data_IF_988341685294
#
_entry.id   IF_988341685294
#
_cell.length_a   1.000
_cell.length_b   1.000
_cell.length_c   1.000
_cell.angle_alpha   90.00
_cell.angle_beta   90.00
_cell.angle_gamma   90.00
#
_symmetry.space_group_name_H-M   'P 1'
#
loop_
_entity.id
_entity.type
_entity.pdbx_description
1 polymer ?
#
# COMPACT_ATOMS: atom_id res chain seq x y z
N UNK A 1 -3.33 15.69 1.57
CA UNK A 1 -2.01 17.27 1.95
C UNK A 1 -1.02 16.70 2.88
N UNK A 2 -1.57 16.61 3.90
CA UNK A 2 -0.89 16.17 5.21
C UNK A 2 -0.06 15.15 5.30
N UNK A 3 -0.27 13.85 4.51
CA UNK A 3 0.32 12.90 4.17
C UNK A 3 1.76 12.25 4.43
N UNK A 4 2.93 13.38 3.40
CA UNK A 4 4.18 13.82 4.08
C UNK A 4 4.79 14.00 5.14
N UNK A 5 3.87 14.49 6.10
CA UNK A 5 3.97 15.37 7.59
C UNK A 5 4.09 14.21 8.72
N UNK A 6 3.44 13.58 8.84
CA UNK A 6 3.52 12.24 9.74
C UNK A 6 4.46 10.89 9.61
N UNK A 7 4.83 11.22 8.39
CA UNK A 7 5.71 10.19 8.07
C UNK A 7 7.21 11.09 8.18
N UNK A 8 7.41 12.23 7.93
CA UNK A 8 8.33 12.88 8.23
C UNK A 8 9.33 13.05 9.52
N UNK A 9 7.66 13.22 10.11
CA UNK A 9 7.95 13.44 12.01
C UNK A 9 8.70 11.73 12.45
N UNK A 10 7.85 10.64 11.91
CA UNK A 10 8.34 8.88 12.30
C UNK A 10 9.25 8.69 11.66
N UNK A 11 10.18 9.03 10.41
CA UNK A 11 11.38 8.53 10.00
C UNK A 11 12.18 9.17 10.31
N UNK A 12 12.50 10.96 11.00
CA UNK A 12 13.28 11.40 11.89
C UNK A 12 13.12 11.37 13.07
N UNK A 13 12.25 10.65 13.62
CA UNK A 13 12.07 10.48 15.11
C UNK A 13 12.00 11.82 15.82
N UNK A 14 11.29 12.61 15.16
CA UNK A 14 10.66 14.08 15.55
C UNK A 14 9.91 13.89 17.32
N UNK A 15 10.26 14.75 17.97
CA UNK A 15 9.43 14.70 19.22
C UNK A 15 8.16 14.63 19.13
N UNK A 16 7.53 14.04 19.92
CA UNK A 16 6.03 13.53 19.84
C UNK A 16 5.05 14.77 19.73
N UNK A 17 5.54 15.94 20.17
CA UNK A 17 4.49 16.90 19.87
C UNK A 17 5.07 17.97 18.42
N UNK A 18 5.35 17.62 17.84
CA UNK A 18 5.99 18.33 16.59
C UNK A 18 4.99 18.48 15.71
N UNK A 19 4.23 17.19 15.29
CA UNK A 19 3.72 16.90 14.23
C UNK A 19 2.19 17.28 14.37
N UNK A 20 1.52 17.48 15.63
CA UNK A 20 0.19 17.81 16.33
C UNK A 20 0.38 19.41 16.29
N UNK A 21 1.39 20.48 16.55
CA UNK A 21 1.95 21.39 16.64
C UNK A 21 2.00 21.92 15.18
N UNK A 22 2.94 21.23 14.35
CA UNK A 22 2.27 21.40 12.53
C UNK A 22 1.14 21.90 12.23
N UNK A 23 0.43 20.72 12.38
CA UNK A 23 -1.07 20.66 11.88
C UNK A 23 -1.95 22.08 12.60
N UNK A 24 -1.68 22.87 13.62
CA UNK A 24 -2.03 23.97 14.70
C UNK A 24 -1.50 24.95 13.50
N UNK A 25 -0.77 24.59 13.02
CA UNK A 25 0.26 26.06 12.72
C UNK A 25 -0.63 26.23 11.03
N UNK A 26 -0.42 24.48 10.43
CA UNK A 26 -1.50 24.46 9.11
C UNK A 26 -3.33 25.38 9.19
N UNK A 27 -3.49 24.98 10.22
CA UNK A 27 -4.97 25.30 10.12
C UNK A 27 -4.81 26.08 10.20
N UNK A 28 -4.59 27.09 11.05
CA UNK A 28 -4.67 28.57 11.35
C UNK A 28 -4.26 29.55 10.39
N UNK A 29 -3.32 28.45 9.77
CA UNK A 29 -3.07 29.56 8.79
C UNK A 29 -4.16 29.56 7.49
N UNK A 30 -4.46 28.31 7.35
CA UNK A 30 -5.55 28.27 5.81
C UNK A 30 -7.19 28.65 6.46
N UNK A 31 -7.13 28.61 8.06
CA UNK A 31 -8.78 29.65 8.47
C UNK A 31 -8.41 31.16 8.14
N UNK A 32 -7.13 31.75 8.14
CA UNK A 32 -6.86 33.13 7.60
C UNK A 32 -6.84 33.40 6.09
N UNK A 33 -5.81 32.22 5.31
CA UNK A 33 -5.32 32.60 4.13
C UNK A 33 -5.95 31.82 2.60
N UNK A 34 -6.91 31.54 2.39
CA UNK A 34 -7.29 31.13 0.76
C UNK A 34 -5.70 30.77 -0.06
N UNK A 35 -5.65 29.34 -0.10
CA UNK A 35 -4.16 28.64 -0.05
C UNK A 35 -4.61 27.69 -1.74
N UNK A 36 -4.02 28.02 -2.50
CA UNK A 36 -4.29 27.37 -3.88
C UNK A 36 -3.61 26.11 -3.32
N UNK A 37 -4.50 25.19 -4.05
CA UNK A 37 -3.78 23.14 -4.06
C UNK A 37 -1.97 23.06 -4.12
N UNK A 38 -1.32 23.29 -5.06
CA UNK A 38 -0.28 23.90 -5.33
C UNK A 38 0.82 24.15 -4.54
N UNK A 39 0.00 25.31 -3.46
CA UNK A 39 1.33 25.43 -2.42
C UNK A 39 0.94 24.59 -1.34
N UNK A 40 -0.13 23.87 -0.65
CA UNK A 40 -0.05 23.68 0.10
C UNK A 40 1.16 22.35 0.51
N UNK A 41 1.49 21.68 -0.18
CA UNK A 41 2.65 20.65 -0.06
C UNK A 41 4.03 21.92 0.91
N UNK A 42 4.39 23.31 0.61
CA UNK A 42 5.18 23.95 0.54
C UNK A 42 4.81 24.45 2.16
N UNK A 43 3.74 25.00 1.99
CA UNK A 43 2.99 25.13 3.47
C UNK A 43 3.24 23.85 4.13
N UNK A 44 2.97 23.21 4.31
CA UNK A 44 2.93 22.14 5.25
C UNK A 44 4.42 21.40 5.56
N UNK A 45 5.29 21.92 5.03
CA UNK A 45 6.53 21.61 5.22
C UNK A 45 7.27 22.56 6.59
N UNK A 46 6.67 23.86 5.06
CA UNK A 46 7.01 24.88 6.58
C UNK A 46 6.31 24.93 8.04
N UNK A 47 5.28 24.77 8.18
CA UNK A 47 4.45 24.60 9.32
C UNK A 47 5.35 23.03 9.83
N UNK A 48 5.98 22.36 9.59
CA UNK A 48 6.53 21.40 9.67
C UNK A 48 8.28 21.78 10.20
N UNK A 49 8.92 22.76 9.32
CA UNK A 49 10.48 23.27 10.12
C UNK A 49 9.68 23.75 10.91
N UNK A 50 9.16 24.78 11.52
CA UNK A 50 8.77 25.95 12.47
C UNK A 50 8.72 24.78 14.04
N UNK A 51 7.38 23.77 13.66
CA UNK A 51 6.96 23.64 15.03
C UNK A 51 8.29 22.72 15.28
N UNK A 52 9.38 22.07 14.74
CA UNK A 52 10.37 21.68 15.00
C UNK A 52 11.37 22.18 15.89
N UNK A 53 11.50 23.41 15.05
CA UNK A 53 11.98 24.41 15.92
C UNK A 53 11.46 24.96 17.33
N UNK A 54 10.80 24.54 17.54
CA UNK A 54 9.74 24.82 19.04
C UNK A 54 9.74 24.09 19.67
N UNK A 55 9.56 22.43 19.46
CA UNK A 55 9.69 21.36 20.03
C UNK A 55 10.89 20.85 20.54
N UNK A 56 12.06 20.39 19.15
CA UNK A 56 13.04 20.08 19.22
C UNK A 56 14.19 20.42 19.42
N UNK A 57 15.05 19.68 20.21
CA UNK A 57 16.65 20.53 20.53
C UNK A 57 17.71 20.39 19.08
N UNK A 58 16.86 19.27 18.34
CA UNK A 58 17.66 19.23 16.89
C UNK A 58 16.28 19.06 15.89
N UNK A 59 16.18 20.43 15.39
CA UNK A 59 15.28 21.07 14.55
C UNK A 59 15.63 20.09 13.35
N UNK A 60 14.47 19.71 12.54
CA UNK A 60 14.93 19.65 10.79
C UNK A 60 15.80 20.70 10.24
N UNK A 61 16.47 20.21 9.20
CA UNK A 61 17.06 21.04 8.35
C UNK A 61 16.27 21.20 6.94
N UNK A 62 16.27 22.43 6.83
CA UNK A 62 15.55 22.98 5.14
C UNK A 62 16.09 21.81 4.28
N UNK A 63 17.23 21.64 4.27
CA UNK A 63 18.05 20.72 3.48
C UNK A 63 17.29 19.16 3.42
N UNK A 64 16.70 18.95 4.59
CA UNK A 64 16.39 17.62 4.22
C UNK A 64 14.75 17.43 3.93
N UNK A 65 14.34 18.48 4.75
CA UNK A 65 12.95 19.06 4.36
C UNK A 65 12.42 19.64 2.94
N UNK A 66 13.44 19.56 2.02
CA UNK A 66 13.34 19.66 0.55
C UNK A 66 13.41 18.35 -0.07
N UNK A 67 14.35 17.24 0.18
CA UNK A 67 14.92 16.14 0.07
C UNK A 67 13.25 15.13 0.17
N UNK A 68 12.83 15.80 1.76
CA UNK A 68 11.54 14.84 1.76
C UNK A 68 10.12 15.15 0.79
N UNK A 69 10.61 16.37 -0.14
CA UNK A 69 9.26 17.57 -0.99
C UNK A 69 10.01 16.48 -2.34
N UNK A 70 10.94 15.50 -2.42
CA UNK A 70 11.55 15.06 -3.89
C UNK A 70 12.22 16.25 -4.86
N UNK A 71 12.38 17.11 -4.08
CA UNK A 71 12.93 18.46 -4.68
C UNK A 71 11.92 19.28 -4.94
N UNK A 72 10.71 19.12 -5.12
CA UNK A 72 9.83 20.17 -5.66
C UNK A 72 9.72 21.49 -4.96
N UNK A 73 10.02 21.67 -3.57
CA UNK A 73 10.58 23.27 -2.90
C UNK A 73 11.02 22.95 -2.83
N UNK A 74 11.97 24.48 -3.09
CA UNK A 74 13.55 24.84 -3.08
C UNK A 74 13.86 25.57 -1.41
N UNK A 75 14.94 25.92 -1.30
CA UNK A 75 15.38 26.00 0.15
C UNK A 75 14.72 27.64 0.11
N UNK A 76 15.02 28.22 -0.67
CA UNK A 76 14.85 29.61 -0.87
C UNK A 76 13.19 29.99 -0.16
N UNK A 77 12.29 29.33 -1.43
CA UNK A 77 10.76 29.80 -0.70
C UNK A 77 10.71 28.46 0.45
N UNK A 78 11.27 27.43 1.22
CA UNK A 78 10.83 27.57 2.37
C UNK A 78 11.13 28.33 3.27
N UNK A 79 12.44 29.52 3.33
CA UNK A 79 12.70 30.71 3.96
C UNK A 79 12.00 31.96 3.73
N UNK A 80 11.61 32.09 2.66
CA UNK A 80 10.85 32.77 2.41
C UNK A 80 9.36 32.81 2.70
N UNK A 81 9.06 31.11 2.76
CA UNK A 81 7.86 31.30 3.19
C UNK A 81 7.35 30.85 4.96
N UNK A 82 8.59 30.81 5.67
CA UNK A 82 8.53 30.97 6.83
C UNK A 82 8.31 31.81 7.61
N UNK A 83 8.94 33.10 7.06
CA UNK A 83 8.65 34.70 7.40
C UNK A 83 7.09 35.07 7.63
N UNK A 84 6.63 34.14 5.70
CA UNK A 84 5.17 34.36 5.23
C UNK A 84 3.91 34.07 6.44
N UNK A 85 4.52 32.85 7.16
CA UNK A 85 3.57 32.01 8.34
C UNK A 85 4.10 32.67 9.30
N UNK A 86 4.88 32.77 9.76
CA UNK A 86 5.33 33.44 11.19
C UNK A 86 4.54 34.88 11.12
N UNK A 87 4.70 35.76 9.94
CA UNK A 87 3.98 36.94 10.13
C UNK A 87 2.60 36.97 10.30
N UNK A 88 1.78 36.06 9.37
CA UNK A 88 0.38 35.31 9.12
C UNK A 88 0.15 35.32 10.72
N UNK A 89 0.64 34.47 11.78
CA UNK A 89 0.53 33.91 12.86
C UNK A 89 0.61 34.83 13.68
N UNK A 90 1.24 36.27 13.67
CA UNK A 90 1.62 37.01 14.74
C UNK A 90 2.68 36.53 15.59
N UNK A 91 3.55 35.58 15.12
CA UNK A 91 4.34 35.00 16.02
C UNK A 91 4.33 34.19 17.47
N UNK A 92 2.30 34.11 17.25
CA UNK A 92 1.86 33.25 18.22
C UNK A 92 2.06 31.99 17.74
N UNK A 93 3.28 31.39 18.03
CA UNK A 93 3.74 29.95 17.53
C UNK A 93 4.17 28.95 18.94
N UNK A 94 3.52 29.28 20.27
CA UNK A 94 3.46 28.50 21.50
C UNK A 94 1.96 28.20 21.83
N UNK A 95 1.55 27.38 20.84
CA UNK A 95 0.27 26.94 20.81
C UNK A 95 0.11 25.47 21.85
N UNK A 96 -0.78 25.43 22.61
CA UNK A 96 -0.71 24.40 23.40
C UNK A 96 -1.49 23.07 22.34
N UNK A 97 -1.09 21.94 22.85
CA UNK A 97 -1.08 21.33 22.13
C UNK A 97 -1.88 20.04 22.75
N UNK A 98 -2.63 18.14 22.16
CA UNK A 98 -3.50 17.95 22.88
C UNK A 98 -2.59 16.58 24.47
N UNK A 99 -0.62 16.78 24.03
CA UNK A 99 0.15 15.98 24.38
C UNK A 99 0.47 16.91 26.07
N UNK A 100 0.49 18.06 25.59
CA UNK A 100 0.20 19.10 27.22
C UNK A 100 -0.92 18.70 27.87
N UNK A 101 -2.08 18.40 27.73
CA UNK A 101 -2.82 17.93 28.32
C UNK A 101 -3.14 16.36 28.75
N UNK A 102 -2.37 15.47 27.77
CA UNK A 102 -2.15 14.27 28.12
C UNK A 102 -1.69 13.99 29.60
N UNK A 103 -0.80 14.58 29.44
CA UNK A 103 0.19 14.64 31.09
C UNK A 103 0.10 15.12 31.87
N UNK A 104 -0.85 16.04 32.14
CA UNK A 104 -1.89 16.92 33.41
C UNK A 104 -2.71 16.00 33.36
N UNK A 105 -3.56 15.05 32.15
CA UNK A 105 -4.58 14.70 32.96
C UNK A 105 -4.27 13.00 33.45
N UNK A 106 -3.22 12.55 33.12
CA UNK A 106 -2.43 11.18 33.17
C UNK A 106 -2.16 11.41 34.76
N UNK A 107 -1.30 12.43 35.23
CA UNK A 107 -0.61 13.03 36.56
C UNK A 107 -1.74 13.06 37.58
N UNK A 108 -2.97 12.88 37.21
CA UNK A 108 -3.98 13.16 38.10
C UNK A 108 -5.22 11.55 38.66
N UNK A 109 -4.69 11.04 37.53
CA UNK A 109 -5.45 9.32 37.85
C UNK A 109 -5.19 8.34 38.42
N UNK A 110 -5.47 7.82 39.60
CA UNK A 110 -5.23 6.76 40.41
C UNK A 110 -5.16 5.41 39.94
N UNK A 111 -4.05 5.74 38.91
CA UNK A 111 -3.72 4.14 38.45
C UNK A 111 -2.41 4.38 38.59
N UNK A 112 -1.85 2.59 38.03
CA UNK A 112 -0.72 2.22 38.31
C UNK A 112 0.49 2.63 36.90
N UNK A 113 1.37 2.52 37.38
CA UNK A 113 2.72 3.21 36.79
C UNK A 113 2.91 3.03 34.75
N UNK A 114 2.37 1.50 35.36
CA UNK A 114 2.48 0.40 34.07
C UNK A 114 1.15 0.78 33.32
N UNK A 115 0.23 1.08 33.62
CA UNK A 115 -0.96 1.37 32.96
C UNK A 115 -1.09 3.03 32.45
N UNK A 116 -0.35 3.97 32.94
CA UNK A 116 -0.49 5.01 32.91
C UNK A 116 0.80 5.37 31.48
N UNK A 117 1.61 4.33 31.62
CA UNK A 117 2.49 4.43 30.23
C UNK A 117 1.93 3.77 28.87
N UNK A 118 1.02 2.66 29.09
CA UNK A 118 0.12 2.12 28.05
C UNK A 118 -0.42 3.10 27.50
N UNK A 119 -1.63 3.73 28.69
CA UNK A 119 -2.42 4.22 27.94
C UNK A 119 -2.03 5.73 27.21
N UNK A 120 -0.66 6.12 27.79
CA UNK A 120 -0.07 7.05 27.37
C UNK A 120 0.43 6.78 26.12
N UNK A 121 1.15 5.69 25.84
CA UNK A 121 1.20 5.50 24.27
C UNK A 121 0.11 5.36 23.10
N UNK A 122 -0.83 5.09 23.55
CA UNK A 122 -2.38 4.58 23.21
C UNK A 122 -2.65 6.25 22.41
N UNK A 123 -3.11 6.70 23.72
CA UNK A 123 -3.42 8.35 23.58
C UNK A 123 -2.95 9.76 22.62
N UNK A 124 -1.42 9.07 22.69
CA UNK A 124 -0.27 9.99 21.56
C UNK A 124 -0.83 9.31 20.26
N UNK A 125 -1.08 7.82 20.04
CA UNK A 125 -1.12 7.28 19.19
C UNK A 125 -2.93 8.39 17.98
N UNK A 126 -3.55 8.20 18.98
CA UNK A 126 -5.25 8.76 18.52
C UNK A 126 -5.21 10.33 18.17
N UNK A 127 -3.95 10.70 19.39
CA UNK A 127 -3.96 12.28 18.61
C UNK A 127 -3.22 12.63 17.53
N UNK A 128 -2.65 11.71 17.16
CA UNK A 128 -1.80 11.64 15.54
C UNK A 128 -3.01 11.78 14.80
N UNK A 129 -3.78 10.49 15.24
CA UNK A 129 -4.63 9.71 14.20
C UNK A 129 -6.16 10.90 13.92
N UNK A 130 -6.20 11.81 14.93
CA UNK A 130 -7.00 13.22 15.11
C UNK A 130 -6.77 14.30 14.19
N UNK A 131 -5.12 14.60 14.26
CA UNK A 131 -4.82 15.34 13.79
C UNK A 131 -4.59 15.26 12.24
N UNK A 132 -4.95 13.66 11.05
CA UNK A 132 -5.23 13.76 10.24
C UNK A 132 -6.31 14.08 9.33
N UNK A 133 -6.99 13.87 10.38
CA UNK A 133 -8.74 13.96 9.61
C UNK A 133 -9.21 15.84 10.00
N UNK A 134 -9.75 16.45 9.29
CA UNK A 134 -10.36 17.49 9.35
C UNK A 134 -11.26 17.54 10.40
N UNK A 135 -12.37 16.79 10.43
CA UNK A 135 -13.40 16.53 11.32
C UNK A 135 -12.99 16.92 12.51
N UNK A 136 -12.02 16.88 13.66
CA UNK A 136 -11.45 17.56 14.27
C UNK A 136 -10.49 18.65 14.89
N UNK A 137 -10.65 19.26 13.59
CA UNK A 137 -10.12 20.75 13.42
C UNK A 137 -10.73 21.50 14.47
N UNK A 138 -12.27 21.16 14.50
CA UNK A 138 -13.20 22.16 15.57
C UNK A 138 -13.28 21.53 16.98
N UNK A 139 -12.44 20.71 17.18
CA UNK A 139 -12.37 20.33 18.83
C UNK A 139 -11.36 21.47 19.27
N UNK A 140 -11.42 21.65 20.82
CA UNK A 140 -9.89 21.96 21.48
C UNK A 140 -9.27 20.61 21.56
N UNK A 141 -7.78 21.35 21.77
CA UNK A 141 -6.73 19.96 22.39
C UNK A 141 -7.20 19.45 23.28
N UNK A 142 -8.10 20.04 24.77
CA UNK A 142 -8.30 19.55 26.00
C UNK A 142 -8.91 17.84 26.01
N UNK A 143 -10.19 18.28 24.69
CA UNK A 143 -11.22 17.88 24.43
C UNK A 143 -10.69 16.44 23.60
N UNK A 144 -9.65 16.82 22.30
CA UNK A 144 -9.23 15.65 22.02
C UNK A 144 -8.27 14.52 22.93
N UNK A 145 -7.43 15.24 23.78
CA UNK A 145 -6.30 14.55 24.75
C UNK A 145 -7.51 13.31 25.79
N UNK A 146 -8.59 14.40 26.17
CA UNK A 146 -9.43 13.58 27.27
C UNK A 146 -9.86 12.39 26.44
N UNK A 147 -10.25 12.95 25.50
CA UNK A 147 -11.26 11.74 24.45
C UNK A 147 -10.55 10.64 24.39
N UNK A 148 -9.02 11.58 24.09
CA UNK A 148 -8.08 9.97 23.32
C UNK A 148 -7.75 9.06 24.90
N UNK A 149 -7.29 9.51 25.81
CA UNK A 149 -7.48 9.20 27.03
C UNK A 149 -8.32 8.12 27.46
N UNK A 150 -9.68 8.77 27.12
CA UNK A 150 -10.88 7.38 27.40
C UNK A 150 -11.02 6.70 26.35
N UNK A 151 -10.90 6.79 25.09
CA UNK A 151 -10.60 5.79 24.15
C UNK A 151 -9.74 4.59 24.19
N UNK A 152 -8.40 5.09 24.69
CA UNK A 152 -7.35 4.65 25.31
C UNK A 152 -7.27 2.90 26.35
N UNK A 153 -8.18 4.07 27.98
CA UNK A 153 -8.13 3.49 28.88
C UNK A 153 -9.57 2.19 28.60
N UNK A 154 -10.40 2.34 27.96
CA UNK A 154 -11.76 1.79 27.02
C UNK A 154 -11.03 0.17 26.39
N UNK A 155 -10.38 0.45 25.20
CA UNK A 155 -9.35 -0.33 24.49
C UNK A 155 -8.67 -1.03 24.90
N UNK A 156 -7.70 -0.72 26.30
CA UNK A 156 -6.52 -1.78 26.91
C UNK A 156 -7.54 -2.62 27.87
N UNK A 157 -8.96 -2.42 28.33
CA UNK A 157 -9.54 -3.48 29.17
C UNK A 157 -9.75 -4.88 28.63
N UNK A 158 -8.77 -5.21 28.13
CA UNK A 158 -8.84 -6.93 27.19
C UNK A 158 -8.92 -7.81 28.99
N UNK A 159 -10.02 -8.58 28.99
CA UNK A 159 -9.71 -9.84 29.87
C UNK A 159 -10.14 -9.70 31.81
N UNK A 160 -9.55 -8.90 32.43
CA UNK A 160 -10.51 -9.08 33.39
C UNK A 160 -11.74 -8.75 34.12
N UNK A 161 -12.37 -9.32 34.49
CA UNK A 161 -13.96 -9.97 35.45
C UNK A 161 -14.60 -8.31 36.03
N UNK A 162 -15.69 -8.25 35.61
CA UNK A 162 -16.60 -7.53 37.07
C UNK A 162 -16.07 -5.93 36.86
N UNK A 163 -16.56 -5.23 35.83
CA UNK A 163 -16.79 -3.94 36.53
C UNK A 163 -17.38 -3.09 35.28
N UNK A 164 -18.98 -2.78 35.25
CA UNK A 164 -19.96 -2.28 34.63
C UNK A 164 -19.62 -0.38 35.39
N UNK A 165 -18.80 -0.68 36.48
CA UNK A 165 -18.93 0.60 36.91
C UNK A 165 -17.59 1.65 36.75
N UNK A 166 -16.91 1.26 36.13
CA UNK A 166 -15.26 1.41 36.05
C UNK A 166 -15.62 2.47 34.73
N UNK A 167 -16.35 1.87 33.56
CA UNK A 167 -16.48 2.68 32.39
C UNK A 167 -16.88 4.24 32.63
N UNK A 168 -18.16 3.82 33.20
CA UNK A 168 -18.63 5.39 33.53
C UNK A 168 -18.31 5.93 34.35
N UNK A 169 -17.96 5.56 35.85
CA UNK A 169 -16.70 6.11 36.25
C UNK A 169 -15.97 6.74 36.07
N UNK A 170 -14.78 6.95 34.84
CA UNK A 170 -13.74 6.73 34.48
C UNK A 170 -14.14 8.10 33.32
N UNK A 171 -15.01 7.90 32.66
CA UNK A 171 -15.87 9.15 31.88
C UNK A 171 -15.90 10.47 32.41
N UNK A 172 -16.94 10.13 33.56
CA UNK A 172 -17.15 11.26 34.62
C UNK A 172 -15.80 12.03 35.49
N UNK A 173 -15.23 11.14 36.04
CA UNK A 173 -14.19 11.64 36.29
C UNK A 173 -12.87 12.90 35.38
N UNK A 174 -12.63 12.36 34.32
CA UNK A 174 -12.05 12.82 33.42
C UNK A 174 -12.66 14.44 32.77
N UNK A 175 -14.51 13.67 32.68
CA UNK A 175 -15.37 15.16 32.67
C UNK A 175 -15.15 15.70 33.65
N UNK A 176 -15.03 15.62 35.26
CA UNK A 176 -15.04 16.65 35.82
C UNK A 176 -13.67 17.25 35.81
N UNK A 177 -12.27 16.12 35.91
CA UNK A 177 -11.01 16.98 35.82
C UNK A 177 -10.73 18.36 34.71
N UNK A 178 -11.25 17.88 33.34
CA UNK A 178 -11.10 18.65 32.46
C UNK A 178 -12.07 19.98 32.40
N UNK A 179 -13.76 19.72 33.10
CA UNK A 179 -14.66 20.61 32.88
C UNK A 179 -15.32 20.52 31.73
N UNK A 180 -15.30 19.43 31.21
CA UNK A 180 -15.81 18.98 30.07
C UNK A 180 -17.31 18.08 30.15
N UNK A 181 -18.38 18.53 29.20
CA UNK A 181 -19.71 18.24 29.38
C UNK A 181 -18.92 16.19 28.85
N UNK A 182 -20.04 15.71 29.72
CA UNK A 182 -20.08 14.29 29.47
C UNK A 182 -20.47 13.55 28.36
N UNK A 183 -21.58 14.85 27.68
CA UNK A 183 -22.31 13.84 26.28
C UNK A 183 -21.32 14.34 24.84
N UNK A 184 -20.58 15.33 25.50
CA UNK A 184 -19.61 16.54 24.44
C UNK A 184 -18.35 15.30 24.19
N UNK A 185 -17.88 14.59 25.64
CA UNK A 185 -16.87 13.79 25.49
C UNK A 185 -17.10 12.39 25.12
N UNK A 186 -18.20 11.95 25.06
CA UNK A 186 -18.65 10.57 24.84
C UNK A 186 -18.65 10.68 23.09
N UNK A 187 -19.59 11.73 22.42
CA UNK A 187 -19.45 12.00 20.97
C UNK A 187 -17.97 11.89 20.25
N UNK A 188 -16.92 12.48 21.07
CA UNK A 188 -15.66 13.05 20.57
C UNK A 188 -15.02 11.42 20.42
N UNK A 189 -14.92 10.21 21.63
CA UNK A 189 -14.29 9.55 21.57
C UNK A 189 -14.96 8.48 20.88
N UNK A 190 -16.55 8.87 20.71
CA UNK A 190 -17.23 7.58 19.62
C UNK A 190 -16.92 7.65 18.11
N UNK A 191 -16.41 9.12 17.70
CA UNK A 191 -15.70 9.94 16.69
C UNK A 191 -13.92 9.11 16.53
N UNK A 192 -13.53 9.46 17.82
CA UNK A 192 -11.80 8.49 17.29
C UNK A 192 -11.94 7.06 17.72
N UNK A 193 -12.92 6.76 17.68
CA UNK A 193 -13.17 5.13 17.74
C UNK A 193 -13.48 4.63 16.09
N UNK A 194 -14.45 4.79 15.80
CA UNK A 194 -14.82 4.82 14.53
C UNK A 194 -13.81 5.26 13.39
N UNK A 195 -13.25 6.07 14.06
CA UNK A 195 -11.79 6.80 13.16
C UNK A 195 -11.01 5.45 13.06
N UNK A 196 -10.71 5.33 14.09
CA UNK A 196 -9.69 4.03 14.41
C UNK A 196 -10.59 3.06 13.30
N UNK A 197 -11.53 2.41 13.85
CA UNK A 197 -11.86 0.88 13.08
C UNK A 197 -11.80 1.23 11.15
N UNK A 198 -11.69 2.97 10.99
CA UNK A 198 -11.75 3.26 9.48
C UNK A 198 -10.39 2.60 8.98
N UNK A 199 -9.30 3.27 9.72
CA UNK A 199 -8.22 3.44 9.78
C UNK A 199 -7.67 2.42 9.79
N UNK A 200 -7.92 0.95 10.56
CA UNK A 200 -7.85 -0.51 11.13
C UNK A 200 -8.06 -1.27 9.93
N UNK A 201 -9.32 -0.43 9.20
CA UNK A 201 -9.97 -1.28 7.77
C UNK A 201 -9.13 -0.22 6.93
N UNK A 202 -8.29 0.17 6.93
CA UNK A 202 -7.07 0.49 5.64
C UNK A 202 -5.84 -0.01 5.90
N UNK A 203 -5.56 -0.75 7.14
CA UNK A 203 -4.15 -1.19 7.34
C UNK A 203 -4.79 -3.08 6.88
N UNK A 204 -6.26 -3.30 6.92
CA UNK A 204 -5.90 -4.65 7.23
C UNK A 204 -6.48 -4.96 5.62
N UNK A 205 -5.77 -5.04 4.57
CA UNK A 205 -5.80 -5.93 3.29
C UNK A 205 -6.62 -4.94 2.51
N UNK A 206 -6.50 -3.79 2.54
CA UNK A 206 -8.04 -3.39 1.71
C UNK A 206 -7.90 -3.66 0.10
N UNK A 207 -8.92 -3.26 -0.18
CA UNK A 207 -9.49 -3.82 -1.65
C UNK A 207 -9.60 -2.20 -2.22
N UNK A 208 -7.92 -2.15 -1.88
CA UNK A 208 -8.87 0.03 -2.29
C UNK A 208 -8.83 -0.32 -3.96
N UNK A 209 -9.08 0.97 -4.71
CA UNK A 209 -9.64 1.18 -5.82
C UNK A 209 -8.11 1.70 -6.52
N UNK A 210 -7.69 1.98 -7.88
CA UNK A 210 -7.01 2.28 -8.34
C UNK A 210 -6.54 3.92 -8.62
N UNK A 211 -5.53 4.57 -8.07
CA UNK A 211 -4.93 5.86 -7.79
C UNK A 211 -5.31 6.51 -9.15
N UNK A 212 -5.20 8.03 -9.30
CA UNK A 212 -4.97 7.89 -10.12
C UNK A 212 -4.04 8.04 -11.43
N UNK A 213 -2.61 7.75 -10.82
CA UNK A 213 -1.55 7.17 -11.63
C UNK A 213 -1.92 6.02 -11.74
N UNK A 214 -2.08 5.00 -11.44
CA UNK A 214 -2.92 3.59 -11.22
C UNK A 214 -3.63 3.54 -12.71
N UNK A 215 -4.56 4.41 -12.79
CA UNK A 215 -5.55 4.61 -13.62
C UNK A 215 -5.21 4.78 -15.05
N UNK A 216 -3.84 6.07 -15.19
CA UNK A 216 -3.05 6.11 -16.64
C UNK A 216 -2.25 5.37 -16.90
N UNK A 217 -1.46 4.43 -15.85
CA UNK A 217 -0.62 3.16 -16.19
C UNK A 217 -1.29 2.38 -16.54
N UNK A 218 -2.88 1.67 -16.11
CA UNK A 218 -3.50 0.45 -16.52
C UNK A 218 -3.68 0.91 -18.38
N UNK A 219 -4.64 2.15 -18.58
CA UNK A 219 -4.61 2.75 -19.81
C UNK A 219 -3.43 2.82 -20.93
N UNK A 220 -2.56 2.55 -20.57
CA UNK A 220 -1.47 2.80 -21.11
C UNK A 220 -0.75 0.99 -21.57
N UNK A 221 -0.76 0.43 -20.19
CA UNK A 221 -1.30 -1.05 -20.89
C UNK A 221 -2.32 -1.42 -21.82
N UNK A 222 -3.26 -0.84 -21.53
CA UNK A 222 -4.40 -1.25 -22.75
C UNK A 222 -4.29 -1.09 -23.96
N UNK A 223 -3.84 0.22 -24.00
CA UNK A 223 -3.20 0.61 -25.23
C UNK A 223 -2.14 0.12 -26.05
N UNK A 224 -1.00 -0.77 -25.08
CA UNK A 224 0.01 -1.81 -25.83
C UNK A 224 -0.45 -2.74 -25.84
N UNK A 225 -1.52 -3.50 -25.28
CA UNK A 225 -1.58 -4.94 -25.38
C UNK A 225 -3.34 -4.88 -26.27
N UNK A 226 -3.90 -3.46 -27.06
CA UNK A 226 -5.10 -3.40 -28.01
C UNK A 226 -5.18 -4.41 -29.16
N UNK A 227 -4.06 -4.65 -29.60
CA UNK A 227 -4.32 -5.33 -31.01
C UNK A 227 -4.05 -6.77 -30.54
N UNK A 228 -4.01 -7.45 -29.61
CA UNK A 228 -3.83 -8.77 -29.12
C UNK A 228 -5.23 -9.32 -29.27
N UNK A 229 -5.21 -10.66 -29.22
CA UNK A 229 -6.61 -11.00 -29.19
C UNK A 229 -5.89 -12.33 -27.28
N UNK A 230 -6.76 -12.00 -26.82
CA UNK A 230 -6.98 -12.97 -25.45
C UNK A 230 -8.29 -13.77 -25.56
N UNK A 231 -7.58 -14.87 -25.56
CA UNK A 231 -9.01 -16.26 -25.55
C UNK A 231 -9.55 -16.29 -24.17
N UNK A 232 -8.69 -16.10 -22.81
CA UNK A 232 -9.21 -16.17 -21.56
C UNK A 232 -8.49 -15.39 -21.16
N UNK A 233 -9.37 -14.72 -19.81
CA UNK A 233 -9.19 -13.54 -18.67
C UNK A 233 -8.92 -13.94 -17.85
N UNK A 234 -8.38 -13.79 -16.59
CA UNK A 234 -8.27 -14.48 -15.50
C UNK A 234 -7.74 -13.23 -14.33
N UNK A 235 -8.33 -13.24 -13.65
CA UNK A 235 -8.25 -11.79 -12.43
C UNK A 235 -8.59 -11.93 -10.98
N UNK A 236 -7.11 -11.34 -10.00
CA UNK A 236 -7.11 -11.79 -9.13
C UNK A 236 -9.15 -10.80 -8.38
N UNK A 237 -9.69 -11.01 -7.61
CA UNK A 237 -10.88 -10.87 -7.02
C UNK A 237 -10.65 -9.34 -6.22
N UNK A 238 -9.35 -8.70 -5.99
CA UNK A 238 -9.34 -7.72 -5.51
C UNK A 238 -9.57 -6.56 -6.59
N UNK A 239 -10.64 -5.11 -6.26
CA UNK A 239 -10.80 -4.64 -7.10
C UNK A 239 -9.84 -3.50 -7.95
N UNK A 240 -8.60 -3.25 -7.28
CA UNK A 240 -7.33 -3.23 -8.03
C UNK A 240 -6.58 -3.46 -9.35
N UNK A 241 -6.88 -5.09 -9.72
CA UNK A 241 -6.61 -5.76 -10.29
C UNK A 241 -8.00 -5.93 -11.58
N UNK A 242 -9.25 -6.17 -10.32
CA UNK A 242 -10.32 -5.93 -11.57
C UNK A 242 -10.55 -4.69 -12.26
N UNK A 243 -10.35 -3.85 -11.92
CA UNK A 243 -10.51 -2.21 -12.27
C UNK A 243 -9.26 -2.08 -13.61
N UNK A 244 -8.07 -2.59 -13.39
CA UNK A 244 -6.68 -2.73 -14.02
C UNK A 244 -7.44 -3.47 -14.96
N UNK A 245 -7.85 -4.84 -15.25
CA UNK A 245 -8.24 -5.87 -15.90
C UNK A 245 -9.07 -5.12 -17.19
N UNK A 246 -10.26 -4.83 -16.99
CA UNK A 246 -11.33 -3.84 -17.17
C UNK A 246 -11.16 -2.60 -18.03
N UNK A 247 -10.05 -1.86 -17.74
CA UNK A 247 -9.24 -0.93 -18.54
C UNK A 247 -8.29 -1.31 -19.23
N UNK A 248 -7.63 -2.43 -19.50
CA UNK A 248 -7.28 -3.02 -20.62
C UNK A 248 -8.04 -3.49 -21.37
N UNK A 249 -8.97 -4.18 -21.30
CA UNK A 249 -10.10 -4.89 -22.24
C UNK A 249 -11.33 -3.81 -23.09
N UNK A 250 -11.03 -2.74 -21.81
CA UNK A 250 -12.04 -1.92 -23.06
C UNK A 250 -10.90 -1.14 -23.88
N UNK A 251 -9.53 -1.23 -23.64
CA UNK A 251 -8.82 -0.54 -24.95
C UNK A 251 -8.54 -1.73 -25.94
N UNK A 252 -9.11 -3.00 -25.60
CA UNK A 252 -8.62 -3.94 -26.41
C UNK A 252 -9.52 -4.16 -27.67
N UNK A 253 -9.27 -4.54 -29.13
CA UNK A 253 -9.85 -4.34 -30.24
C UNK A 253 -10.54 -5.48 -30.52
N UNK A 254 -9.81 -6.68 -30.30
CA UNK A 254 -10.17 -7.92 -30.42
C UNK A 254 -10.64 -8.80 -29.06
N UNK A 255 -11.05 -8.56 -28.22
CA UNK A 255 -11.12 -9.40 -27.09
C UNK A 255 -12.81 -8.96 -26.33
N UNK A 256 -13.72 -8.41 -26.64
CA UNK A 256 -14.66 -7.89 -26.21
C UNK A 256 -15.67 -8.66 -25.97
N UNK A 257 -15.55 -10.22 -26.39
CA UNK A 257 -16.86 -11.21 -25.92
C UNK A 257 -16.17 -11.84 -24.71
N UNK A 258 -15.13 -11.82 -24.62
CA UNK A 258 -14.37 -12.54 -23.30
C UNK A 258 -14.75 -12.34 -21.98
N UNK A 259 -14.99 -13.52 -20.97
CA UNK A 259 -15.49 -13.43 -19.80
C UNK A 259 -14.57 -13.36 -18.75
N UNK A 260 -14.64 -12.10 -18.12
CA UNK A 260 -13.81 -11.94 -17.09
C UNK A 260 -13.49 -13.17 -16.24
N UNK A 261 -12.78 -13.57 -15.45
CA UNK A 261 -13.28 -14.82 -14.50
C UNK A 261 -12.58 -14.46 -13.50
N UNK A 262 -13.24 -14.07 -12.16
CA UNK A 262 -12.44 -13.64 -10.87
C UNK A 262 -11.77 -14.86 -10.19
N UNK A 263 -10.72 -14.87 -10.26
CA UNK A 263 -9.96 -15.65 -8.86
C UNK A 263 -9.72 -15.35 -7.74
N UNK A 264 -10.43 -15.58 -6.61
CA UNK A 264 -9.34 -15.70 -5.31
C UNK A 264 -7.99 -16.42 -5.06
N UNK A 265 -7.84 -17.30 -5.57
CA UNK A 265 -6.08 -17.65 -5.73
C UNK A 265 -5.35 -16.99 -6.62
N UNK A 266 -5.86 -15.63 -7.40
CA UNK A 266 -4.59 -14.49 -7.62
C UNK A 266 -4.92 -13.67 -6.99
N UNK A 267 -5.09 -13.59 -5.76
CA UNK A 267 -5.01 -12.26 -4.73
C UNK A 267 -3.92 -12.29 -4.13
N UNK A 268 -3.01 -11.32 -3.70
CA UNK A 268 -2.13 -11.09 -3.16
C UNK A 268 -1.46 -11.39 -1.94
N UNK A 269 -0.02 -11.80 -1.78
CA UNK A 269 0.39 -12.49 -0.30
C UNK A 269 -0.13 -11.60 0.41
N UNK A 270 -0.66 -12.54 1.26
CA UNK A 270 -0.87 -11.67 2.82
C UNK A 270 0.15 -11.55 3.64
N UNK A 271 -0.19 -10.03 4.09
CA UNK A 271 1.01 -9.56 4.92
C UNK A 271 0.46 -9.69 6.73
N UNK A 272 -0.74 -10.11 6.45
CA UNK A 272 -0.95 -10.05 8.41
C UNK A 272 -0.96 -8.56 8.63
N UNK A 273 -0.36 -8.80 10.20
CA UNK A 273 0.12 -7.71 10.94
C UNK A 273 0.76 -6.45 10.25
N UNK A 274 1.28 -6.83 9.26
CA UNK A 274 2.05 -5.93 8.19
C UNK A 274 1.87 -5.48 7.29
N UNK A 275 0.45 -5.66 7.09
CA UNK A 275 -0.84 -5.08 6.21
C UNK A 275 -0.67 -3.93 6.47
N UNK A 276 -0.84 -2.92 5.39
CA UNK A 276 -1.14 -1.25 5.98
C UNK A 276 -0.39 -0.69 6.03
N UNK A 277 1.08 -1.19 6.72
CA UNK A 277 1.96 -0.47 7.93
C UNK A 277 3.20 -0.06 6.31
N UNK A 278 4.01 0.46 7.04
CA UNK A 278 5.22 1.06 5.91
C UNK A 278 6.06 -0.48 5.45
N UNK A 279 6.21 -0.25 4.20
CA UNK A 279 7.36 -1.48 3.59
C UNK A 279 8.54 -1.58 4.67
N UNK A 280 8.98 -0.71 4.78
CA UNK A 280 10.15 -0.28 6.27
C UNK A 280 10.01 -1.27 7.38
N UNK A 281 8.66 -1.03 7.87
CA UNK A 281 8.55 -2.08 9.10
C UNK A 281 8.42 -3.26 8.71
N UNK A 282 8.05 -3.87 7.73
CA UNK A 282 7.91 -5.20 7.41
C UNK A 282 9.24 -5.91 7.47
N UNK A 283 10.60 -4.71 6.92
CA UNK A 283 12.18 -4.91 6.87
C UNK A 283 12.31 -5.19 8.23
N UNK A 284 12.08 -4.27 9.03
CA UNK A 284 12.53 -3.85 10.60
C UNK A 284 11.79 -5.27 11.47
N UNK A 285 10.51 -5.39 10.85
CA UNK A 285 10.13 -7.13 11.56
C UNK A 285 11.32 -8.45 11.14
N UNK A 286 11.66 -8.11 9.86
CA UNK A 286 12.36 -9.59 9.42
C UNK A 286 13.63 -9.46 9.88
N UNK A 287 14.12 -8.16 10.04
CA UNK A 287 15.47 -7.79 10.82
C UNK A 287 15.56 -8.05 11.96
N UNK A 288 14.50 -7.39 12.90
CA UNK A 288 14.06 -7.99 14.47
C UNK A 288 14.22 -9.89 14.52
N UNK A 289 13.67 -10.70 13.49
CA UNK A 289 13.62 -11.95 13.21
C UNK A 289 14.66 -12.11 12.92
N UNK A 290 16.14 -11.57 12.82
CA UNK A 290 17.40 -12.28 12.15
C UNK A 290 17.08 -12.95 10.79
N UNK A 291 15.61 -12.52 9.48
CA UNK A 291 15.51 -13.26 8.67
C UNK A 291 15.73 -12.31 7.37
N UNK A 292 15.84 -12.40 6.09
CA UNK A 292 16.23 -11.42 5.18
C UNK A 292 14.47 -11.66 5.15
N UNK A 293 14.11 -10.25 4.54
CA UNK A 293 13.24 -9.06 4.46
C UNK A 293 12.42 -10.03 2.94
N UNK A 294 13.16 -10.89 1.89
CA UNK A 294 12.93 -11.73 1.45
C UNK A 294 11.65 -13.11 1.74
N UNK A 295 12.29 -13.54 2.78
CA UNK A 295 11.96 -15.22 3.50
C UNK A 295 11.46 -15.14 4.82
N UNK A 296 10.88 -13.84 5.34
CA UNK A 296 10.23 -13.43 6.43
C UNK A 296 8.70 -13.59 5.98
N UNK A 297 8.07 -14.00 7.02
CA UNK A 297 6.47 -14.09 6.86
C UNK A 297 6.43 -13.40 8.14
N UNK A 298 5.85 -12.06 8.12
CA UNK A 298 5.02 -11.75 9.21
C UNK A 298 3.88 -12.35 10.26
N UNK A 299 3.91 -12.32 11.30
CA UNK A 299 2.74 -12.75 12.17
C UNK A 299 1.24 -12.66 11.67
N UNK A 300 0.70 -13.34 10.79
CA UNK A 300 -0.90 -13.55 10.63
C UNK A 300 -0.56 -13.72 8.68
N UNK A 301 0.62 -13.97 8.34
CA UNK A 301 1.20 -13.48 7.03
C UNK A 301 0.90 -14.89 5.89
N UNK A 302 0.99 -14.55 5.34
CA UNK A 302 1.31 -15.75 4.11
C UNK A 302 2.67 -16.32 3.95
N UNK A 303 3.03 -17.60 3.99
CA UNK A 303 4.08 -18.01 3.84
C UNK A 303 4.79 -17.83 1.98
N UNK A 304 5.95 -17.61 1.77
CA UNK A 304 6.04 -18.42 0.00
C UNK A 304 5.48 -19.31 -0.31
N UNK A 305 5.95 -20.49 0.31
CA UNK A 305 5.01 -21.62 0.08
C UNK A 305 3.43 -22.00 0.01
N UNK A 306 2.76 -21.32 0.90
CA UNK A 306 1.11 -21.22 0.71
C UNK A 306 0.74 -20.38 -0.61
N UNK A 307 1.58 -19.20 -0.50
CA UNK A 307 1.49 -18.22 -2.14
C UNK A 307 2.27 -19.75 -3.37
N UNK A 308 3.47 -19.77 -3.45
CA UNK A 308 3.44 -21.11 -4.25
C UNK A 308 2.24 -22.24 -4.67
N UNK A 309 1.40 -22.68 -3.42
CA UNK A 309 0.92 -23.81 -3.11
C UNK A 309 -0.73 -23.16 -3.96
N UNK A 310 -1.59 -21.99 -3.84
CA UNK A 310 -2.02 -21.34 -4.42
C UNK A 310 -1.90 -21.09 -6.22
N UNK A 311 -0.81 -20.87 -5.80
CA UNK A 311 -0.32 -20.54 -7.71
C UNK A 311 -0.47 -21.86 -8.35
N UNK A 312 -0.06 -22.81 -7.64
CA UNK A 312 -0.08 -24.41 -8.72
C UNK A 312 -1.96 -24.87 -8.40
N UNK A 313 -2.66 -24.59 -7.57
CA UNK A 313 -3.61 -24.88 -7.74
C UNK A 313 -4.74 -23.80 -9.20
N UNK A 314 -4.08 -22.83 -9.23
CA UNK A 314 -4.52 -21.48 -10.14
C UNK A 314 -4.04 -22.33 -11.53
N UNK A 315 -2.53 -22.74 -11.47
CA UNK A 315 -1.97 -23.13 -12.83
C UNK A 315 -2.81 -24.42 -13.20
N UNK A 316 -3.26 -25.83 -12.67
CA UNK A 316 -4.37 -26.63 -12.71
C UNK A 316 -5.93 -26.22 -13.29
N UNK A 317 -5.82 -25.18 -12.66
CA UNK A 317 -7.54 -24.77 -12.53
C UNK A 317 -7.39 -23.89 -14.03
N UNK A 318 -6.78 -23.18 -14.39
CA UNK A 318 -6.51 -22.64 -15.59
C UNK A 318 -6.22 -23.29 -16.71
N UNK A 319 -5.24 -24.63 -16.48
CA UNK A 319 -4.36 -25.43 -17.94
C UNK A 319 -6.02 -26.37 -17.68
N UNK A 320 -7.03 -26.90 -17.15
CA UNK A 320 -7.99 -27.35 -17.64
C UNK A 320 -9.17 -26.68 -18.05
N UNK A 321 -9.33 -25.69 -18.08
CA UNK A 321 -10.11 -24.49 -18.58
C UNK A 321 -9.72 -24.35 -19.75
N UNK A 322 -8.78 -24.16 -20.22
CA UNK A 322 -8.54 -24.20 -21.24
C UNK A 322 -7.69 -25.03 -22.28
N UNK A 323 -7.92 -26.36 -21.61
CA UNK A 323 -8.67 -27.64 -22.48
C UNK A 323 -9.81 -27.12 -22.90
N UNK A 324 -10.64 -27.66 -22.10
CA UNK A 324 -11.87 -27.50 -22.22
C UNK A 324 -12.47 -26.91 -23.16
N UNK A 325 -11.52 -25.03 -23.04
CA UNK A 325 -12.58 -24.49 -24.42
C UNK A 325 -11.69 -24.45 -25.64
N UNK A 326 -10.23 -25.03 -25.55
CA UNK A 326 -9.75 -25.04 -26.64
C UNK A 326 -9.51 -26.39 -27.21
N UNK A 327 -8.90 -27.26 -26.55
CA UNK A 327 -8.64 -28.68 -26.47
C UNK A 327 -9.24 -29.67 -27.93
N UNK A 328 -10.20 -28.83 -28.63
CA UNK A 328 -10.99 -29.58 -29.91
C UNK A 328 -10.24 -28.75 -31.13
N UNK A 329 -9.78 -27.50 -31.27
CA UNK A 329 -8.89 -27.22 -32.18
C UNK A 329 -7.46 -27.02 -32.50
N UNK A 330 -6.65 -27.74 -31.82
CA UNK A 330 -5.11 -27.90 -31.79
C UNK A 330 -5.01 -29.44 -32.87
N UNK A 331 -4.43 -28.59 -34.13
CA UNK A 331 -3.76 -29.69 -35.03
C UNK A 331 -2.94 -30.86 -33.59
N UNK A 332 -2.80 -32.16 -33.74
CA UNK A 332 -1.68 -33.08 -33.19
C UNK A 332 -0.21 -32.99 -33.88
N UNK A 333 0.38 -31.61 -33.47
CA UNK A 333 1.59 -31.73 -34.16
C UNK A 333 2.42 -32.21 -33.34
N UNK A 334 3.10 -33.51 -33.99
CA UNK A 334 3.46 -33.77 -33.82
C UNK A 334 4.83 -33.87 -33.65
N UNK A 335 5.66 -33.17 -32.83
CA UNK A 335 7.43 -32.66 -32.74
C UNK A 335 7.85 -34.43 -32.97
N UNK A 336 7.86 -34.19 -34.49
CA UNK A 336 8.75 -35.73 -34.95
C UNK A 336 10.05 -35.55 -34.56
N UNK A 337 10.59 -36.12 -33.36
CA UNK A 337 11.99 -35.94 -32.51
C UNK A 337 13.18 -36.49 -33.99
N UNK A 338 13.30 -35.29 -34.51
CA UNK A 338 14.54 -35.59 -35.33
C UNK A 338 15.85 -35.49 -34.71
N UNK A 339 17.06 -36.20 -34.52
CA UNK A 339 18.09 -36.02 -34.04
C UNK A 339 18.76 -34.80 -34.34
N UNK A 340 18.93 -33.83 -34.09
CA UNK A 340 19.66 -32.88 -34.71
C UNK A 340 19.31 -31.75 -33.51
N UNK A 341 20.53 -31.30 -33.16
CA UNK A 341 20.81 -30.48 -31.78
C UNK A 341 20.60 -28.75 -32.21
N UNK A 342 19.07 -28.88 -31.96
CA UNK A 342 18.68 -27.47 -32.40
C UNK A 342 17.53 -27.20 -31.93
N UNK A 343 17.44 -27.09 -30.85
CA UNK A 343 15.81 -26.39 -30.38
C UNK A 343 14.99 -25.71 -30.74
N UNK A 344 13.53 -25.77 -30.40
CA UNK A 344 12.89 -24.60 -31.27
C UNK A 344 13.17 -23.35 -31.41
N UNK A 345 13.17 -22.69 -32.27
CA UNK A 345 13.36 -21.75 -32.40
C UNK A 345 13.44 -20.84 -31.34
N UNK A 346 14.21 -20.08 -30.79
CA UNK A 346 14.02 -18.98 -29.85
C UNK A 346 13.04 -18.15 -30.69
N UNK A 347 11.53 -17.65 -29.72
CA UNK A 347 11.28 -16.88 -29.67
C UNK A 347 11.54 -15.27 -30.20
N UNK A 348 10.90 -14.68 -31.73
CA UNK A 348 11.62 -13.57 -32.01
C UNK A 348 11.41 -12.11 -30.81
N UNK A 349 11.97 -11.39 -30.88
CA UNK A 349 11.66 -10.56 -29.37
C UNK A 349 12.23 -9.62 -30.24
N UNK A 350 11.21 -9.19 -30.77
CA UNK A 350 11.10 -7.47 -31.67
C UNK A 350 11.08 -6.54 -30.50
N UNK A 351 10.44 -6.23 -28.97
CA UNK A 351 10.30 -5.42 -28.82
C UNK A 351 8.77 -5.32 -28.32
N UNK A 352 8.21 -5.85 -29.00
CA UNK A 352 6.44 -5.45 -29.18
C UNK A 352 6.13 -6.38 -28.50
N UNK A 353 4.63 -5.95 -28.54
CA UNK A 353 3.55 -6.44 -27.17
C UNK A 353 2.99 -8.17 -27.85
N UNK A 354 3.16 -8.26 -29.22
CA UNK A 354 3.15 -9.74 -30.23
C UNK A 354 4.00 -10.46 -29.99
N UNK A 355 5.71 -10.09 -29.16
CA UNK A 355 6.51 -11.17 -28.87
C UNK A 355 6.37 -12.49 -28.31
N UNK A 356 6.33 -13.56 -29.22
CA UNK A 356 6.08 -14.82 -28.53
C UNK A 356 4.14 -15.28 -28.29
N UNK A 357 3.85 -14.30 -29.42
CA UNK A 357 2.13 -14.86 -29.76
C UNK A 357 1.94 -15.05 -31.11
N UNK A 358 2.86 -15.03 -31.34
CA UNK A 358 2.58 -14.94 -33.30
C UNK A 358 2.57 -16.71 -33.48
N UNK A 359 1.53 -17.35 -34.05
CA UNK A 359 1.28 -18.97 -33.91
C UNK A 359 0.87 -19.45 -32.61
N UNK A 360 0.28 -18.90 -31.40
CA UNK A 360 -0.20 -19.46 -30.74
C UNK A 360 -1.49 -19.74 -30.22
N UNK A 361 -2.15 -21.10 -30.39
CA UNK A 361 -3.43 -20.99 -30.73
C UNK A 361 -4.53 -20.53 -29.48
N UNK A 362 -4.19 -20.26 -28.11
CA UNK A 362 -4.99 -20.22 -27.09
C UNK A 362 -4.19 -18.86 -26.28
N UNK A 363 -4.43 -17.52 -25.66
CA UNK A 363 -3.64 -16.51 -25.32
C UNK A 363 -5.15 -16.27 -24.10
N UNK A 364 -3.95 -16.37 -22.72
CA UNK A 364 -4.21 -15.82 -21.62
C UNK A 364 -4.16 -14.96 -20.96
N UNK A 365 -5.09 -14.05 -20.52
CA UNK A 365 -4.39 -12.86 -19.75
C UNK A 365 -4.61 -12.81 -18.24
N UNK A 366 -3.90 -12.78 -17.39
CA UNK A 366 -3.75 -13.11 -16.26
C UNK A 366 -3.69 -11.65 -15.65
N UNK A 367 -4.06 -11.24 -14.58
CA UNK A 367 -3.69 -9.94 -13.92
C UNK A 367 -3.76 -9.99 -12.47
N UNK A 368 -3.07 -9.42 -11.61
CA UNK A 368 -2.71 -10.39 -10.14
C UNK A 368 -1.71 -9.33 -9.64
N UNK A 369 -0.99 -9.30 -8.59
CA UNK A 369 -0.23 -8.38 -7.34
C UNK A 369 1.13 -8.83 -7.65
N UNK A 370 1.94 -8.04 -7.40
CA UNK A 370 3.12 -8.11 -7.00
C UNK A 370 3.91 -9.27 -6.97
N UNK A 371 3.41 -9.50 -5.19
CA UNK A 371 4.47 -10.61 -4.14
C UNK A 371 3.98 -12.06 -4.81
N UNK A 372 2.72 -11.91 -4.90
CA UNK A 372 2.12 -13.37 -5.98
C UNK A 372 2.92 -13.55 -7.12
N UNK A 373 2.89 -12.46 -8.33
CA UNK A 373 3.55 -12.53 -9.17
C UNK A 373 4.93 -13.54 -9.35
N UNK A 374 5.56 -12.70 -8.14
CA UNK A 374 7.24 -13.03 -7.80
C UNK A 374 6.99 -14.09 -7.66
N UNK A 375 6.20 -14.62 -6.80
CA UNK A 375 6.34 -16.05 -6.53
C UNK A 375 5.84 -17.02 -7.80
N UNK A 376 4.93 -16.95 -8.31
CA UNK A 376 4.60 -17.06 -9.63
C UNK A 376 5.77 -17.73 -10.66
N UNK A 377 6.05 -16.26 -10.92
CA UNK A 377 7.79 -16.67 -12.14
C UNK A 377 8.57 -17.72 -11.49
N UNK A 378 9.03 -17.24 -10.26
CA UNK A 378 10.42 -18.04 -9.41
C UNK A 378 9.42 -19.76 -10.06
N UNK A 379 8.40 -20.36 -9.38
CA UNK A 379 8.01 -21.23 -9.63
C UNK A 379 8.01 -21.58 -11.16
N UNK A 380 7.53 -21.16 -11.98
CA UNK A 380 7.63 -21.49 -13.24
C UNK A 380 9.08 -21.39 -13.90
N UNK A 381 10.32 -20.95 -13.34
CA UNK A 381 11.56 -20.31 -13.66
C UNK A 381 12.35 -21.83 -13.02
N UNK A 382 12.65 -22.19 -11.55
CA UNK A 382 12.90 -22.53 -11.18
C UNK A 382 12.52 -24.42 -10.43
N UNK A 383 11.08 -24.27 -10.50
CA UNK A 383 10.09 -25.41 -10.19
C UNK A 383 10.51 -26.24 -11.30
N UNK A 384 9.56 -25.68 -12.53
CA UNK A 384 9.23 -26.17 -13.94
C UNK A 384 10.08 -25.88 -14.92
N UNK A 385 11.89 -25.30 -14.83
CA UNK A 385 12.66 -25.72 -15.76
C UNK A 385 11.88 -25.01 -16.89
N UNK A 386 11.91 -23.62 -16.54
CA UNK A 386 11.57 -22.60 -17.77
C UNK A 386 12.87 -22.23 -18.86
N UNK A 387 12.74 -22.31 -19.80
CA UNK A 387 13.87 -22.05 -21.05
C UNK A 387 13.57 -20.41 -20.62
N UNK A 388 14.45 -19.43 -20.62
CA UNK A 388 14.62 -18.26 -20.22
C UNK A 388 15.50 -17.64 -21.76
N UNK A 389 14.76 -16.72 -21.96
CA UNK A 389 15.68 -16.04 -23.53
C UNK A 389 17.13 -15.55 -23.17
N UNK A 390 17.76 -15.54 -24.11
CA UNK A 390 19.14 -15.14 -24.45
C UNK A 390 19.63 -13.68 -23.41
N UNK A 391 20.59 -13.78 -22.84
CA UNK A 391 21.21 -12.46 -22.27
C UNK A 391 19.67 -11.96 -21.11
N UNK A 392 18.96 -12.13 -20.16
CA UNK A 392 18.06 -11.97 -19.89
C UNK A 392 18.62 -12.70 -18.22
N UNK A 393 19.23 -11.30 -17.43
CA UNK A 393 20.01 -11.92 -15.87
C UNK A 393 18.69 -12.55 -14.77
N UNK A 394 19.18 -13.70 -14.15
CA UNK A 394 18.40 -14.42 -12.77
C UNK A 394 18.16 -12.88 -11.87
N UNK A 395 18.76 -12.00 -11.69
CA UNK A 395 18.37 -10.77 -10.79
C UNK A 395 17.31 -10.48 -11.72
N UNK A 396 17.19 -9.77 -12.87
CA UNK A 396 16.27 -9.24 -13.55
C UNK A 396 14.70 -10.22 -13.29
N UNK A 397 14.97 -11.30 -13.67
CA UNK A 397 13.74 -12.45 -13.56
C UNK A 397 12.66 -12.29 -11.98
N UNK A 398 13.68 -12.49 -11.14
CA UNK A 398 13.27 -12.34 -9.59
C UNK A 398 13.10 -11.02 -9.01
N UNK A 399 13.30 -9.52 -9.80
CA UNK A 399 12.87 -8.21 -9.68
C UNK A 399 11.22 -8.30 -9.13
N UNK A 400 11.26 -7.01 -8.48
CA UNK A 400 10.35 -6.85 -8.20
C UNK A 400 8.72 -6.19 -9.59
N UNK A 401 8.30 -6.78 -9.57
CA UNK A 401 7.08 -6.70 -10.87
C UNK A 401 6.61 -4.96 -10.71
N UNK A 402 7.17 -4.02 -11.76
CA UNK A 402 6.44 -2.47 -11.43
C UNK A 402 4.45 -2.76 -12.02
N UNK A 403 4.40 -1.74 -11.12
CA UNK A 403 2.93 -1.60 -11.72
C UNK A 403 2.34 -2.00 -12.78
N UNK A 404 1.88 -2.49 -13.88
CA UNK A 404 0.84 -2.78 -14.71
C UNK A 404 2.43 -3.05 -15.39
N UNK A 405 3.42 -4.06 -15.21
CA UNK A 405 4.45 -4.78 -15.64
C UNK A 405 4.16 -6.29 -16.05
N UNK A 406 4.20 -6.65 -17.39
CA UNK A 406 3.92 -7.30 -18.18
C UNK A 406 5.09 -8.69 -18.52
N UNK A 407 4.76 -9.71 -17.92
CA UNK A 407 5.29 -11.02 -18.37
C UNK A 407 4.68 -11.71 -19.33
N UNK A 408 5.79 -12.51 -19.85
CA UNK A 408 5.25 -13.52 -20.81
C UNK A 408 5.66 -14.64 -20.93
N UNK A 409 5.05 -15.87 -21.11
CA UNK A 409 5.09 -17.49 -20.90
C UNK A 409 4.08 -17.99 -21.84
N UNK A 410 5.09 -18.99 -22.73
CA UNK A 410 4.44 -19.87 -23.71
C UNK A 410 4.54 -21.30 -22.94
N UNK A 411 3.27 -21.81 -23.17
CA UNK A 411 3.32 -23.51 -21.76
C UNK A 411 2.78 -24.40 -23.02
N UNK A 412 3.74 -25.24 -23.25
CA UNK A 412 3.12 -26.45 -24.02
C UNK A 412 2.12 -27.06 -23.01
N UNK A 413 1.39 -27.75 -23.21
CA UNK A 413 0.28 -28.52 -22.04
C UNK A 413 0.16 -30.19 -22.60
N UNK A 414 0.41 -31.41 -21.99
CA UNK A 414 0.12 -32.77 -22.55
C UNK A 414 -0.96 -33.19 -21.79
N UNK A 415 -1.48 -34.03 -21.85
CA UNK A 415 -3.17 -34.82 -21.37
C UNK A 415 -2.27 -35.78 -21.62
N UNK A 416 -2.05 -36.28 -19.91
CA UNK A 416 -1.49 -37.41 -19.47
C UNK A 416 -2.41 -38.66 -18.66
N UNK A 417 -3.02 -39.89 -18.70
CA UNK A 417 -3.93 -40.21 -17.82
C UNK A 417 -4.88 -39.73 -17.15
N UNK A 418 -5.28 -38.55 -17.98
CA UNK A 418 -6.59 -37.59 -17.07
C UNK A 418 -5.25 -36.27 -16.17
N UNK A 419 -4.43 -36.15 -16.28
CA UNK A 419 -3.54 -35.54 -15.56
C UNK A 419 -3.11 -34.52 -16.65
N UNK A 420 -3.31 -32.93 -16.78
CA UNK A 420 -2.33 -31.96 -17.60
C UNK A 420 -1.43 -31.60 -17.01
N UNK A 421 -0.18 -31.69 -17.67
CA UNK A 421 1.32 -31.32 -17.17
C UNK A 421 1.83 -30.25 -18.00
N UNK A 422 2.53 -29.63 -17.61
CA UNK A 422 3.25 -28.76 -18.88
C UNK A 422 4.57 -29.41 -19.19
N UNK A 423 4.89 -29.73 -20.36
CA UNK A 423 5.81 -30.34 -21.02
C UNK A 423 7.07 -29.26 -21.54
N UNK A 424 6.60 -28.33 -22.09
CA UNK A 424 7.73 -27.04 -21.81
C UNK A 424 7.01 -25.56 -21.75
N UNK A 425 7.86 -24.94 -21.12
CA UNK A 425 7.29 -23.79 -20.86
C UNK A 425 8.96 -22.47 -21.30
N UNK A 426 8.33 -21.72 -21.83
CA UNK A 426 9.43 -21.15 -22.30
C UNK A 426 8.82 -19.51 -21.80
N UNK A 427 10.10 -18.96 -21.11
CA UNK A 427 9.74 -17.53 -21.04
C UNK A 427 10.24 -16.38 -22.36
N UNK A 428 9.21 -15.57 -22.22
CA UNK A 428 9.67 -14.39 -23.60
C UNK A 428 10.37 -13.49 -23.02
N UNK A 429 9.19 -12.36 -22.18
CA UNK A 429 9.78 -11.21 -21.35
C UNK A 429 9.31 -11.34 -20.06
N UNK A 430 9.97 -10.62 -19.37
CA UNK A 430 9.25 -10.76 -17.84
C UNK A 430 9.42 -9.11 -17.37
N UNK A 431 8.27 -8.40 -16.44
CA UNK A 431 8.38 -7.19 -16.11
C UNK A 431 8.62 -6.09 -16.77
N UNK A 432 8.14 -6.13 -18.43
CA UNK A 432 8.55 -5.03 -19.57
C UNK A 432 6.93 -4.09 -18.86
N UNK A 433 8.12 -3.13 -19.48
CA UNK A 433 7.15 -1.94 -18.57
C UNK A 433 7.31 -0.61 -19.67
N UNK A 434 7.74 -1.03 -21.31
CA UNK A 434 7.62 -0.04 -22.39
C UNK A 434 6.66 0.76 -22.30
N UNK A 435 5.64 0.82 -22.04
CA UNK A 435 4.02 1.25 -22.42
C UNK A 435 3.91 2.31 -20.93
N UNK A 436 5.00 2.41 -20.14
CA UNK A 436 5.14 3.05 -18.89
C UNK A 436 6.16 4.47 -19.23
N UNK A 437 6.84 3.86 -20.52
CA UNK A 437 7.86 5.32 -21.01
C UNK A 437 7.08 6.56 -20.88
N UNK A 438 6.03 6.54 -21.97
CA UNK A 438 5.07 7.45 -22.40
C UNK A 438 4.49 8.24 -21.42
N UNK A 439 4.03 8.08 -19.89
CA UNK A 439 4.15 8.67 -18.84
C UNK A 439 4.93 9.58 -18.06
N UNK A 440 5.81 9.31 -17.82
CA UNK A 440 7.65 9.73 -17.63
C UNK A 440 7.49 11.00 -18.06
N UNK A 441 6.99 11.30 -19.32
CA UNK A 441 7.03 12.56 -20.10
C UNK A 441 6.26 13.44 -19.92
N UNK A 442 5.08 13.33 -19.34
CA UNK A 442 3.84 14.33 -19.43
C UNK A 442 3.76 14.84 -17.91
N UNK A 443 4.56 14.89 -17.22
CA UNK A 443 4.75 15.10 -15.53
C UNK A 443 5.94 16.56 -15.11
#
# INVERSE_FOLDING_TARGET
VILPVPKVCEEEKCDQGVFPLAVNYLDRYLAAVPTKKCYLQLLGTVCLFLASKMKSCQPLSAKKLCLYTDNSITIQELLDWELVVLGKLKWNMAAVTPYDFIEHILCKLPLPEDRVLLIRKHAQTFVVLCATDHNFAMFPPSMIATASICAAACGLQLDQVEDNVCRHGLTELLAKITHIEVDCLKSCQEKIEQLLASSLRESQGVDTPLSEVGLHQAEAAGHYLRDLHFTNVFVSNLQRATQTAEIILRSNRHSSNVEMVLDPLLRERGFGVAEGRHKEDLKNMANAAGQSCRDFTPPGGETLEQVKARFQKFLKSMFQRMLDDHGCDCPSVSFARSPSHAGPPSPVVAGEASDGVISVPAHALVVSHGAFIRVAVRHLVEDLSCGLPAGLKLNQVFSACPNTGICRFIIALRKDESVLQPTTIHCVFINRKDHLASIKDSH
#
